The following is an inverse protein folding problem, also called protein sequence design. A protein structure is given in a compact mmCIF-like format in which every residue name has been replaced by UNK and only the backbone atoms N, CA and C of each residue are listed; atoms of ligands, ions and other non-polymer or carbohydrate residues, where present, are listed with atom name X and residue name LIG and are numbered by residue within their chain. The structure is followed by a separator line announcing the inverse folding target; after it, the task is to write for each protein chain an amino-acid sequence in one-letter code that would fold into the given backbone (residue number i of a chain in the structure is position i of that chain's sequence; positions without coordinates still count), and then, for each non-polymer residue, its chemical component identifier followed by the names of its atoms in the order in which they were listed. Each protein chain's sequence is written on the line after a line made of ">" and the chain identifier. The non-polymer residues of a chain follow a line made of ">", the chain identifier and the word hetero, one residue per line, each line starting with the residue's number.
data_IF_271175829393
#
_entry.id   IF_271175829393
#
_cell.length_a   1.000
_cell.length_b   1.000
_cell.length_c   1.000
_cell.angle_alpha   90.00
_cell.angle_beta   90.00
_cell.angle_gamma   90.00
#
_symmetry.space_group_name_H-M   'P 1'
#
loop_
_entity.id
_entity.type
_entity.pdbx_description
1 polymer ?
#
# COMPACT_ATOMS: atom_id res chain seq x y z
N UNK A 1 -19.30 -8.64 1.25
CA UNK A 1 -18.67 -8.59 0.02
C UNK A 1 -19.04 -9.80 -0.91
N UNK A 2 -18.55 -8.81 -2.36
CA UNK A 2 -19.09 -9.84 -3.48
C UNK A 2 -17.61 -10.55 -3.36
N UNK A 3 -18.08 -12.02 -3.32
CA UNK A 3 -16.66 -13.22 -2.59
C UNK A 3 -15.84 -13.59 -4.19
N UNK A 4 -16.53 -13.64 -5.70
CA UNK A 4 -16.04 -13.73 -6.92
C UNK A 4 -15.36 -12.69 -7.21
N UNK A 5 -15.44 -11.27 -7.23
CA UNK A 5 -14.45 -10.30 -7.72
C UNK A 5 -12.91 -10.39 -6.37
N UNK A 6 -13.50 -10.82 -4.74
CA UNK A 6 -12.25 -11.25 -4.27
C UNK A 6 -11.32 -12.19 -5.20
N UNK A 7 -11.98 -12.93 -5.23
CA UNK A 7 -11.14 -14.36 -5.17
C UNK A 7 -10.79 -13.66 -6.86
N UNK A 8 -11.19 -13.35 -7.49
CA UNK A 8 -10.50 -12.84 -9.41
C UNK A 8 -9.51 -12.12 -8.77
N UNK A 9 -9.52 -10.94 -7.93
CA UNK A 9 -8.15 -9.89 -7.77
C UNK A 9 -7.19 -11.02 -7.51
N UNK A 10 -7.44 -11.68 -6.21
CA UNK A 10 -6.41 -12.56 -5.69
C UNK A 10 -5.40 -13.43 -7.23
N UNK A 11 -6.53 -13.90 -7.74
CA UNK A 11 -5.79 -14.55 -8.67
C UNK A 11 -4.91 -14.15 -9.52
N UNK A 12 -4.96 -12.80 -10.11
CA UNK A 12 -4.92 -11.63 -10.97
C UNK A 12 -3.74 -11.75 -10.43
N UNK A 13 -3.21 -11.29 -8.95
CA UNK A 13 -1.80 -10.75 -8.05
C UNK A 13 -1.25 -12.53 -8.50
N UNK A 14 -1.50 -13.17 -8.05
CA UNK A 14 -1.01 -14.77 -8.21
C UNK A 14 -0.16 -14.57 -9.52
N UNK A 15 -0.56 -14.02 -10.27
CA UNK A 15 -0.23 -14.56 -11.70
C UNK A 15 0.70 -13.01 -12.37
N UNK A 16 0.79 -11.92 -11.66
CA UNK A 16 1.18 -10.84 -11.82
C UNK A 16 0.90 -9.65 -12.30
N UNK A 17 -0.62 -9.95 -12.31
CA UNK A 17 -1.34 -8.80 -13.32
C UNK A 17 -1.72 -7.82 -12.78
N UNK A 18 -1.20 -7.28 -12.66
CA UNK A 18 -1.00 -6.09 -11.59
C UNK A 18 -2.22 -4.98 -11.82
N UNK A 19 -2.01 -4.71 -13.15
CA UNK A 19 -3.27 -3.87 -13.84
C UNK A 19 -5.01 -4.10 -13.59
N UNK A 20 -4.93 -5.37 -13.81
CA UNK A 20 -6.18 -6.13 -13.89
C UNK A 20 -6.44 -6.63 -12.27
N UNK A 21 -5.72 -6.85 -11.08
CA UNK A 21 -5.83 -6.76 -9.99
C UNK A 21 -6.29 -5.65 -9.13
N UNK A 22 -5.33 -4.40 -9.90
CA UNK A 22 -5.91 -2.99 -9.13
C UNK A 22 -7.50 -2.52 -9.94
N UNK A 23 -7.70 -2.80 -11.24
CA UNK A 23 -9.47 -2.73 -11.73
C UNK A 23 -10.19 -3.35 -11.15
N UNK A 24 -10.06 -4.81 -10.85
CA UNK A 24 -11.03 -5.48 -9.57
C UNK A 24 -10.93 -5.04 -7.95
N UNK A 25 -9.62 -4.71 -7.52
CA UNK A 25 -9.98 -4.15 -6.20
C UNK A 25 -10.77 -2.98 -6.15
N UNK A 26 -10.98 -1.95 -7.02
CA UNK A 26 -11.08 -0.43 -7.29
C UNK A 26 -12.52 -1.21 -7.61
N UNK A 27 -13.19 -2.09 -8.32
CA UNK A 27 -14.50 -2.63 -8.53
C UNK A 27 -15.20 -2.70 -6.81
N UNK A 28 -14.36 -3.93 -6.27
CA UNK A 28 -14.68 -4.06 -5.06
C UNK A 28 -14.96 -2.81 -3.74
N UNK A 29 -14.36 -1.48 -4.22
CA UNK A 29 -14.40 -0.42 -3.21
C UNK A 29 -15.56 0.44 -3.58
N UNK A 30 -15.68 0.48 -4.70
CA UNK A 30 -17.20 1.27 -5.69
C UNK A 30 -18.21 0.39 -5.02
N UNK A 31 -17.81 -0.52 -4.74
CA UNK A 31 -19.13 -1.42 -4.41
C UNK A 31 -19.77 -1.47 -3.30
N UNK A 32 -18.99 -0.72 -2.44
CA UNK A 32 -18.24 -0.51 -0.82
C UNK A 32 -20.02 -0.61 0.11
N UNK A 33 -21.04 -0.77 -0.34
CA UNK A 33 -22.35 -1.03 0.68
C UNK A 33 -22.25 -2.33 1.45
N UNK A 34 -21.14 -2.69 1.47
CA UNK A 34 -21.03 -4.50 2.29
C UNK A 34 -19.74 -4.82 2.34
N UNK A 35 -18.65 -3.72 2.48
CA UNK A 35 -17.36 -4.25 2.92
C UNK A 35 -17.40 -3.77 4.44
N UNK A 36 -16.87 -4.46 5.35
CA UNK A 36 -16.54 -4.29 6.67
C UNK A 36 -15.01 -3.32 6.88
N UNK A 37 -14.63 -2.98 8.22
CA UNK A 37 -13.84 -2.82 8.21
C UNK A 37 -12.32 -2.74 8.02
N UNK A 38 -12.27 -4.49 8.61
CA UNK A 38 -11.17 -5.02 8.07
C UNK A 38 -10.80 -5.59 6.76
N UNK A 39 -11.72 -5.47 6.19
CA UNK A 39 -11.91 -6.20 4.54
C UNK A 39 -11.42 -5.35 3.95
N UNK A 40 -12.07 -3.68 3.91
CA UNK A 40 -11.62 -2.53 3.43
C UNK A 40 -9.74 -1.94 3.94
N UNK A 41 -9.60 -2.11 4.88
CA UNK A 41 -7.85 -2.50 4.93
C UNK A 41 -7.37 -3.44 4.29
N UNK A 42 -7.64 -4.51 4.37
CA UNK A 42 -6.95 -5.70 3.06
C UNK A 42 -6.85 -5.32 1.56
N UNK A 43 -8.42 -4.76 1.16
CA UNK A 43 -8.54 -4.64 -0.17
C UNK A 43 -7.57 -3.41 -0.59
N UNK A 44 -7.87 -1.93 0.55
CA UNK A 44 -7.01 -0.77 0.05
C UNK A 44 -5.36 -1.60 0.10
N UNK A 45 -5.34 -2.45 1.09
CA UNK A 45 -3.09 -3.28 0.95
C UNK A 45 -3.45 -3.38 0.31
N UNK A 46 -3.68 -4.50 -0.13
CA UNK A 46 -3.71 -5.45 -1.51
C UNK A 46 -3.81 -4.15 -3.11
N UNK A 47 -4.73 -3.32 -3.08
CA UNK A 47 -4.31 -2.43 -4.16
C UNK A 47 -3.30 -1.53 -4.51
N UNK A 48 -2.91 -1.03 -3.11
CA UNK A 48 -1.56 -0.27 -2.70
C UNK A 48 -0.45 -1.19 -2.93
N UNK A 49 -0.39 -1.84 -2.65
CA UNK A 49 0.65 -3.15 -3.34
C UNK A 49 0.82 -3.27 -4.26
N UNK A 50 0.01 -3.72 -5.69
CA UNK A 50 -0.26 -3.76 -7.14
C UNK A 50 0.55 -1.82 -7.77
N UNK A 51 -0.11 -1.00 -7.16
CA UNK A 51 -0.06 -0.21 -7.30
C UNK A 51 1.68 0.45 -7.28
N UNK A 52 2.12 0.32 -5.96
CA UNK A 52 3.26 -0.11 -6.17
C UNK A 52 4.24 -0.55 -6.94
N UNK A 53 4.00 -1.85 -7.37
CA UNK A 53 4.62 -2.60 -8.35
C UNK A 53 4.41 -2.11 -9.72
N UNK A 54 3.37 -1.41 -9.98
CA UNK A 54 3.66 -0.80 -11.44
C UNK A 54 4.27 0.74 -11.02
N UNK A 55 4.75 1.29 -10.01
CA UNK A 55 4.92 2.15 -9.80
C UNK A 55 4.65 3.60 -9.74
N UNK A 56 3.07 3.36 -9.85
CA UNK A 56 1.90 4.07 -9.07
C UNK A 56 2.08 4.65 -7.88
N UNK A 57 3.17 5.07 -7.58
CA UNK A 57 3.21 5.47 -6.30
C UNK A 57 2.32 6.92 -5.50
N UNK A 58 1.78 7.41 -6.33
CA UNK A 58 0.90 8.51 -5.82
C UNK A 58 -0.55 7.87 -5.41
N UNK A 59 -0.90 7.05 -6.32
CA UNK A 59 -2.51 5.63 -6.10
C UNK A 59 -2.23 5.21 -5.23
N UNK A 60 -0.88 5.07 -4.53
CA UNK A 60 -0.61 3.75 -3.67
C UNK A 60 -0.17 4.68 -2.51
N UNK A 61 -0.23 5.87 -2.52
CA UNK A 61 -0.52 6.57 -0.99
C UNK A 61 -1.56 6.90 -0.93
N UNK A 62 -2.08 7.21 -1.96
CA UNK A 62 -3.83 7.43 -1.33
C UNK A 62 -4.74 6.35 -0.92
N UNK A 63 -4.31 5.11 -0.67
CA UNK A 63 -4.51 3.89 -0.19
C UNK A 63 -4.04 3.56 1.21
N UNK A 64 -2.86 4.16 1.28
CA UNK A 64 -2.14 3.90 2.48
C UNK A 64 -2.51 5.17 3.15
N UNK A 65 -2.92 6.14 2.32
CA UNK A 65 -3.38 7.16 3.83
C UNK A 65 -4.91 6.71 4.13
N UNK A 66 -5.46 6.40 3.43
CA UNK A 66 -7.10 6.01 4.04
C UNK A 66 -7.21 4.58 4.74
N UNK A 67 -6.01 3.99 4.54
CA UNK A 67 -5.93 3.05 6.00
C UNK A 67 -5.64 3.04 7.21
N UNK A 68 -4.52 4.49 7.14
CA UNK A 68 -4.42 4.87 8.55
C UNK A 68 -5.39 6.19 8.66
N UNK A 69 -6.33 6.49 8.08
CA UNK A 69 -7.53 7.19 8.39
C UNK A 69 -8.97 6.19 9.05
N UNK A 70 -8.46 4.89 9.07
CA UNK A 70 -9.69 3.87 9.25
C UNK A 70 -8.33 3.09 10.56
N UNK A 71 -7.91 4.08 10.94
CA UNK A 71 -7.21 3.25 12.53
C UNK A 71 -5.66 2.18 12.11
N UNK A 72 -6.13 2.12 10.84
CA UNK A 72 -4.77 0.70 10.66
C UNK A 72 -3.73 1.24 10.83
N UNK A 73 -2.90 0.18 11.89
CA UNK A 73 -1.53 1.10 12.13
C UNK A 73 -0.52 0.57 11.31
N UNK A 74 0.00 0.94 10.09
CA UNK A 74 0.74 0.62 9.66
C UNK A 74 2.28 0.16 9.68
N UNK A 75 2.53 0.98 10.69
CA UNK A 75 4.01 0.89 11.80
C UNK A 75 4.23 -0.19 11.91
N UNK A 76 3.29 -0.96 12.47
CA UNK A 76 3.17 -2.47 12.98
C UNK A 76 3.40 -3.46 11.94
N UNK A 77 2.87 -3.35 10.75
CA UNK A 77 3.49 -4.35 9.50
C UNK A 77 4.25 -3.86 8.88
N UNK A 78 5.33 -4.10 8.74
CA UNK A 78 7.18 -3.74 8.19
C UNK A 78 7.12 -4.13 6.75
N UNK A 79 6.19 -4.96 5.93
CA UNK A 79 5.65 -5.15 4.85
C UNK A 79 5.32 -3.59 4.01
N UNK A 80 3.97 -3.13 4.80
CA UNK A 80 2.88 -1.77 4.73
C UNK A 80 4.00 -1.19 4.81
N UNK A 81 4.36 -1.05 5.86
CA UNK A 81 5.34 0.36 6.81
C UNK A 81 6.42 0.80 5.60
N UNK A 82 7.29 -0.24 4.53
CA UNK A 82 8.69 -0.37 3.84
C UNK A 82 7.67 0.33 2.65
N UNK A 83 6.86 -0.13 1.81
CA UNK A 83 5.83 0.04 0.75
C UNK A 83 5.53 1.24 1.11
N UNK A 84 4.67 1.73 2.25
CA UNK A 84 4.28 3.50 2.10
C UNK A 84 5.75 4.30 2.69
N UNK A 85 6.72 3.91 2.89
CA UNK A 85 7.55 5.25 3.03
C UNK A 85 8.51 4.81 1.17
N UNK A 86 8.71 4.26 0.94
CA UNK A 86 9.64 3.94 -0.45
C UNK A 86 8.40 4.79 -1.54
N UNK A 87 6.73 4.93 -1.52
CA UNK A 87 5.75 5.85 -2.23
C UNK A 87 6.12 6.59 -1.70
N UNK A 88 6.66 7.25 -0.57
CA UNK A 88 6.63 8.76 -0.19
C UNK A 88 7.89 9.06 -0.67
N UNK A 89 9.02 8.65 -0.09
CA UNK A 89 10.58 8.78 -1.05
C UNK A 89 10.27 8.89 -1.99
N UNK A 90 9.88 7.95 -3.09
CA UNK A 90 9.98 8.08 -4.20
C UNK A 90 8.61 9.54 -4.86
N UNK A 91 7.70 10.21 -3.77
CA UNK A 91 7.08 11.30 -4.31
C UNK A 91 8.42 12.83 -3.87
N UNK A 92 8.59 12.52 -2.75
CA UNK A 92 9.72 13.15 -2.21
C UNK A 92 10.83 13.67 -3.18
N UNK A 93 11.34 12.90 -3.86
CA UNK A 93 12.29 13.49 -5.47
C UNK A 93 11.84 14.53 -6.18
N UNK A 94 11.04 14.53 -6.29
CA UNK A 94 9.94 15.54 -6.81
C UNK A 94 9.45 16.64 -6.24
N UNK A 95 9.46 16.98 -4.72
CA UNK A 95 8.84 17.86 -4.07
C UNK A 95 9.82 17.91 -2.99
N UNK A 96 10.48 19.51 -3.21
CA UNK A 96 11.37 20.11 -2.38
C UNK A 96 10.52 20.19 -0.76
N UNK A 97 11.72 19.48 0.24
CA UNK A 97 12.25 19.54 1.58
C UNK A 97 10.87 20.16 2.63
N UNK A 98 11.25 19.40 3.84
CA UNK A 98 10.99 19.63 5.35
C UNK A 98 10.07 19.93 5.79
N UNK A 99 9.64 19.03 6.80
CA UNK A 99 10.01 18.63 8.39
C UNK A 99 9.58 17.31 8.51
N UNK A 100 9.15 16.30 8.59
CA UNK A 100 9.38 14.79 8.54
C UNK A 100 9.97 14.02 8.76
N UNK A 101 11.37 14.40 8.43
CA UNK A 101 12.67 13.82 7.86
C UNK A 101 13.65 13.29 9.39
N UNK A 102 13.41 13.81 10.49
CA UNK A 102 13.88 13.74 11.68
C UNK A 102 13.70 12.31 12.39
N UNK A 103 12.28 11.69 11.71
CA UNK A 103 12.04 10.58 12.55
C UNK A 103 12.00 9.61 11.79
N UNK A 104 11.99 9.77 10.04
CA UNK A 104 12.84 8.69 9.71
C UNK A 104 14.31 8.31 9.61
N UNK A 105 15.53 9.11 9.55
CA UNK A 105 16.72 8.98 9.95
C UNK A 105 16.70 8.04 10.95
N UNK A 106 15.76 8.14 12.06
CA UNK A 106 15.99 6.78 12.78
C UNK A 106 15.71 5.50 12.40
N UNK A 107 14.53 5.60 11.87
CA UNK A 107 13.96 4.00 11.13
C UNK A 107 15.08 3.57 10.20
N UNK A 108 15.56 4.68 9.18
CA UNK A 108 16.71 4.25 7.79
C UNK A 108 17.67 3.76 8.75
N UNK A 109 17.92 3.82 9.57
CA UNK A 109 18.99 2.52 10.00
C UNK A 109 18.87 1.64 9.97
N UNK A 110 17.50 1.43 10.83
CA UNK A 110 17.52 0.10 10.56
C UNK A 110 17.46 -0.90 9.57
N UNK A 111 16.89 0.17 8.26
CA UNK A 111 16.50 -0.73 6.98
C UNK A 111 18.13 -1.41 6.66
N UNK A 112 18.99 0.09 6.57
CA UNK A 112 20.40 -0.16 6.17
C UNK A 112 21.45 -1.54 6.73
N UNK A 113 20.63 -1.83 7.84
CA UNK A 113 21.24 -3.11 8.88
C UNK A 113 21.07 -4.56 7.97
N UNK A 114 18.89 -4.41 8.01
CA UNK A 114 18.84 -5.64 7.48
C UNK A 114 19.44 -6.03 5.42
N UNK A 115 19.75 -5.17 5.12
CA UNK A 115 19.81 -5.07 3.46
C UNK A 115 21.42 -5.49 3.22
N UNK A 116 22.45 -5.63 4.59
CA UNK A 116 23.94 -6.17 4.41
C UNK A 116 23.91 -7.23 4.98
N UNK A 117 22.79 -8.12 5.66
CA UNK A 117 23.76 -9.46 6.01
C UNK A 117 22.55 -10.87 5.93
N UNK A 118 22.26 -10.36 4.02
CA UNK A 118 21.80 -11.78 3.04
C UNK A 118 23.51 -11.90 2.23
#
# INVERSE_FOLDING_TARGET
>A
MDDILFRDALVFEAYHKDKEAINTWSKILENGKNIDRPTMVTVLIRRASCYYREKMYKEALVDFKEIIRLGYKIKENEQVFFMYLRCKDSWFIKADVIEELIEIELNCKLIYYYDRNI
#
